data_IF_804295641105
#
_entry.id   IF_804295641105
#
_cell.length_a   1.000
_cell.length_b   1.000
_cell.length_c   1.000
_cell.angle_alpha   90.00
_cell.angle_beta   90.00
_cell.angle_gamma   90.00
#
_symmetry.space_group_name_H-M   'P 1'
#
loop_
_entity.id
_entity.type
_entity.pdbx_description
1 polymer ?
#
# COMPACT_ATOMS: atom_id res chain seq x y z
N UNK A 1 -6.82 58.91 54.02
CA UNK A 1 -7.72 58.88 55.06
C UNK A 1 -8.23 57.21 54.58
N UNK A 2 -7.68 55.90 55.36
CA UNK A 2 -8.66 54.64 56.03
C UNK A 2 -9.50 54.66 55.14
N UNK A 3 -10.51 53.08 55.04
CA UNK A 3 -9.67 51.99 55.55
C UNK A 3 -10.75 50.70 54.56
N UNK A 4 -10.06 49.88 54.41
CA UNK A 4 -10.45 48.05 54.32
C UNK A 4 -12.05 47.94 53.87
N UNK A 5 -12.77 47.24 53.64
CA UNK A 5 -12.25 45.70 53.52
C UNK A 5 -13.41 44.72 52.96
N UNK A 6 -12.67 43.02 52.63
CA UNK A 6 -13.56 42.26 52.58
C UNK A 6 -14.55 41.56 53.56
N UNK A 7 -15.29 41.48 52.95
CA UNK A 7 -16.18 39.71 53.48
C UNK A 7 -16.83 39.18 52.49
N UNK A 8 -16.78 37.91 52.33
CA UNK A 8 -17.54 36.47 51.72
C UNK A 8 -18.79 36.69 52.80
N UNK A 9 -19.60 36.04 51.64
CA UNK A 9 -21.18 35.01 52.57
C UNK A 9 -21.69 34.18 51.50
N UNK A 10 -20.74 32.64 52.12
CA UNK A 10 -21.85 31.78 51.79
C UNK A 10 -23.09 31.20 51.98
N UNK A 11 -24.10 31.06 51.24
CA UNK A 11 -25.86 30.61 51.99
C UNK A 11 -26.01 29.51 50.98
N UNK A 12 -26.55 28.37 51.36
CA UNK A 12 -26.95 27.27 51.11
C UNK A 12 -28.23 27.50 51.23
N UNK A 13 -29.29 27.17 50.07
CA UNK A 13 -30.58 25.79 50.19
C UNK A 13 -31.02 25.59 49.15
N UNK A 14 -31.00 24.27 48.29
CA UNK A 14 -32.07 23.66 47.62
C UNK A 14 -33.31 24.08 47.01
N UNK A 15 -33.71 24.09 45.79
CA UNK A 15 -34.37 22.40 45.74
C UNK A 15 -35.26 22.46 43.79
N UNK A 16 -35.25 21.27 43.13
CA UNK A 16 -35.86 21.68 41.91
C UNK A 16 -35.09 20.78 40.93
N UNK A 17 -34.93 18.96 40.92
CA UNK A 17 -35.65 18.51 40.27
C UNK A 17 -35.92 18.75 38.59
N UNK A 18 -35.70 17.47 37.60
CA UNK A 18 -35.93 16.14 37.44
C UNK A 18 -35.26 15.96 35.94
N UNK A 19 -34.95 14.63 36.38
CA UNK A 19 -34.24 14.20 34.98
C UNK A 19 -33.51 12.82 34.90
N UNK A 20 -34.08 11.84 35.24
CA UNK A 20 -33.17 10.50 35.00
C UNK A 20 -33.39 10.20 32.90
N UNK A 21 -31.96 9.41 32.45
CA UNK A 21 -31.90 8.58 32.99
C UNK A 21 -30.58 8.08 31.54
N UNK A 22 -29.13 7.86 32.79
CA UNK A 22 -27.83 7.06 31.86
C UNK A 22 -28.44 5.77 31.82
N UNK A 23 -28.19 5.88 30.70
CA UNK A 23 -28.21 3.95 30.13
C UNK A 23 -26.55 3.45 30.01
N UNK A 24 -26.12 3.05 30.80
CA UNK A 24 -24.70 1.90 30.82
C UNK A 24 -24.32 1.30 29.41
N UNK A 25 -24.39 1.48 28.81
CA UNK A 25 -23.62 0.09 27.62
C UNK A 25 -22.34 0.21 27.67
N UNK A 26 -21.84 -0.73 29.07
CA UNK A 26 -20.53 -1.21 28.93
C UNK A 26 -20.53 -2.00 28.12
N UNK A 27 -20.51 -1.72 26.21
CA UNK A 27 -19.42 -3.05 24.86
C UNK A 27 -18.44 -3.42 25.99
N UNK A 28 -18.05 -4.68 26.72
CA UNK A 28 -16.77 -5.21 27.09
C UNK A 28 -16.51 -5.81 25.62
N UNK A 29 -15.89 -4.76 24.50
CA UNK A 29 -14.86 -5.22 23.40
C UNK A 29 -13.93 -6.10 24.46
N UNK A 30 -13.46 -7.27 24.08
CA UNK A 30 -12.25 -8.00 24.41
C UNK A 30 -11.65 -7.67 23.58
N UNK A 31 -10.73 -6.81 23.70
CA UNK A 31 -9.61 -7.08 21.99
C UNK A 31 -8.29 -7.70 23.07
N UNK A 32 -8.68 -8.99 22.18
CA UNK A 32 -7.54 -9.92 22.68
C UNK A 32 -6.32 -9.27 21.48
N UNK A 33 -5.38 -8.60 22.66
CA UNK A 33 -4.22 -8.07 21.46
C UNK A 33 -3.91 -8.89 21.35
N UNK A 34 -3.61 -10.10 20.16
CA UNK A 34 -2.44 -11.05 19.83
C UNK A 34 -1.60 -10.22 19.20
N UNK A 35 -0.49 -10.25 20.34
CA UNK A 35 0.86 -9.89 19.93
C UNK A 35 1.24 -10.88 18.66
N UNK A 36 1.09 -9.93 17.90
CA UNK A 36 1.07 -11.08 16.49
C UNK A 36 2.84 -10.57 16.12
N UNK A 37 3.51 -11.59 16.09
CA UNK A 37 4.83 -11.69 16.00
C UNK A 37 5.66 -11.95 14.35
N UNK A 38 6.63 -11.18 14.10
CA UNK A 38 6.92 -10.91 12.98
C UNK A 38 7.41 -12.64 12.33
N UNK A 39 7.48 -13.12 12.51
CA UNK A 39 7.55 -14.14 12.41
C UNK A 39 6.50 -15.20 11.78
N UNK A 40 4.75 -14.48 12.27
CA UNK A 40 3.52 -15.22 11.61
C UNK A 40 2.66 -14.55 10.40
N UNK A 41 4.43 -13.26 10.23
CA UNK A 41 3.89 -12.62 9.04
C UNK A 41 4.59 -13.70 7.88
N UNK A 42 5.88 -13.81 8.43
CA UNK A 42 6.98 -14.48 7.24
C UNK A 42 6.42 -16.19 6.96
N UNK A 43 5.64 -16.40 8.20
CA UNK A 43 4.82 -17.37 7.46
C UNK A 43 4.30 -17.81 6.60
N UNK A 44 2.94 -16.84 7.35
CA UNK A 44 1.59 -16.79 6.43
C UNK A 44 2.06 -16.40 4.53
N UNK A 45 2.97 -15.56 4.67
CA UNK A 45 3.56 -14.93 3.11
C UNK A 45 4.29 -16.47 2.43
N UNK A 46 5.16 -17.16 2.89
CA UNK A 46 5.91 -18.09 2.84
C UNK A 46 4.88 -19.35 2.51
N UNK A 47 3.24 -19.38 3.03
CA UNK A 47 2.64 -20.27 2.90
C UNK A 47 1.83 -20.00 1.40
N UNK A 48 1.54 -18.63 1.16
CA UNK A 48 0.15 -18.13 0.68
C UNK A 48 0.25 -17.81 -0.64
N UNK A 49 1.70 -16.96 -0.69
CA UNK A 49 2.16 -15.76 -1.81
C UNK A 49 3.96 -16.78 -2.75
N UNK A 50 3.53 -16.78 -4.03
CA UNK A 50 4.40 -17.27 -4.85
C UNK A 50 4.62 -16.01 -5.79
N UNK A 51 5.74 -15.87 -6.55
CA UNK A 51 6.37 -14.93 -7.67
C UNK A 51 6.13 -16.54 -8.64
N UNK A 52 5.89 -15.96 -10.12
CA UNK A 52 7.04 -16.28 -11.22
C UNK A 52 8.28 -15.86 -11.75
N UNK A 53 8.71 -17.08 -12.04
CA UNK A 53 9.49 -16.94 -13.20
C UNK A 53 9.61 -17.84 -14.09
N UNK A 54 10.42 -17.07 -15.40
CA UNK A 54 10.39 -17.30 -16.95
C UNK A 54 11.47 -18.65 -16.92
N UNK A 55 10.81 -20.10 -17.16
CA UNK A 55 11.82 -21.47 -16.93
C UNK A 55 12.45 -21.81 -18.62
N UNK A 56 11.47 -21.26 -19.65
CA UNK A 56 11.67 -21.34 -20.78
C UNK A 56 12.49 -20.03 -21.65
N UNK A 57 13.65 -19.91 -22.00
CA UNK A 57 13.81 -18.88 -23.41
C UNK A 57 13.38 -19.09 -24.35
N UNK A 58 12.24 -18.46 -24.73
CA UNK A 58 12.32 -18.44 -25.69
C UNK A 58 12.31 -16.99 -26.78
N UNK A 59 13.09 -16.90 -27.92
CA UNK A 59 13.59 -15.86 -28.36
C UNK A 59 12.57 -15.01 -29.32
N UNK A 60 12.55 -13.87 -28.79
CA UNK A 60 11.85 -13.23 -29.74
C UNK A 60 12.44 -12.49 -31.22
N UNK A 61 12.33 -13.01 -32.18
CA UNK A 61 12.72 -12.87 -33.34
C UNK A 61 12.69 -11.30 -34.08
N UNK A 62 11.81 -10.30 -33.17
CA UNK A 62 12.06 -9.07 -33.25
C UNK A 62 13.09 -8.62 -32.48
N UNK A 63 13.48 -9.06 -31.61
CA UNK A 63 14.37 -8.68 -31.11
C UNK A 63 16.09 -8.12 -32.00
N UNK A 64 16.85 -7.42 -31.58
CA UNK A 64 18.38 -7.38 -32.76
C UNK A 64 18.86 -8.23 -31.31
N UNK A 65 18.94 -8.33 -30.46
CA UNK A 65 19.68 -8.57 -29.12
C UNK A 65 19.36 -10.84 -29.20
N UNK A 66 19.68 -11.08 -27.80
CA UNK A 66 18.96 -12.44 -27.45
C UNK A 66 18.10 -12.40 -26.11
N UNK A 67 16.83 -11.68 -26.37
CA UNK A 67 15.80 -11.09 -25.81
C UNK A 67 14.94 -12.47 -25.75
N UNK A 68 14.52 -12.75 -24.21
CA UNK A 68 13.18 -13.86 -24.70
C UNK A 68 12.16 -13.03 -24.88
N UNK A 69 10.81 -13.61 -25.26
CA UNK A 69 9.73 -13.16 -25.13
C UNK A 69 9.23 -12.64 -23.67
N UNK A 70 9.67 -13.11 -22.76
CA UNK A 70 9.57 -12.46 -21.20
C UNK A 70 9.60 -11.07 -20.99
N UNK A 71 10.83 -10.63 -21.95
CA UNK A 71 11.28 -9.24 -22.02
C UNK A 71 12.74 -9.40 -21.48
N UNK A 72 13.13 -10.38 -20.48
CA UNK A 72 14.53 -10.83 -20.30
C UNK A 72 15.57 -11.22 -21.28
N UNK A 73 16.33 -10.63 -20.65
CA UNK A 73 18.13 -11.30 -21.95
C UNK A 73 18.66 -12.60 -21.24
N UNK A 74 19.04 -13.05 -22.34
CA UNK A 74 19.55 -15.21 -21.51
C UNK A 74 20.31 -14.89 -19.92
N UNK A 75 20.81 -14.31 -20.34
CA UNK A 75 21.55 -14.38 -18.45
C UNK A 75 21.33 -13.48 -17.51
N UNK A 76 19.61 -13.42 -17.48
CA UNK A 76 18.94 -12.42 -16.38
C UNK A 76 17.71 -14.06 -16.20
N UNK A 77 18.02 -14.98 -16.90
CA UNK A 77 16.82 -16.38 -16.74
C UNK A 77 17.66 -17.01 -15.31
N UNK A 78 16.86 -17.66 -14.97
CA UNK A 78 17.11 -19.04 -13.70
C UNK A 78 18.10 -19.83 -14.21
N UNK A 79 19.02 -20.08 -13.06
CA UNK A 79 20.07 -21.51 -13.85
C UNK A 79 18.72 -22.99 -14.54
N UNK A 80 19.25 -23.52 -14.86
CA UNK A 80 18.55 -24.73 -15.80
C UNK A 80 17.37 -24.37 -16.79
N UNK A 81 16.89 -22.78 -17.18
CA UNK A 81 16.06 -22.19 -17.89
C UNK A 81 16.39 -23.50 -19.16
N UNK A 82 15.72 -23.73 -19.71
CA UNK A 82 15.47 -24.68 -21.65
C UNK A 82 15.32 -23.38 -21.87
N UNK A 83 15.88 -23.84 -23.31
CA UNK A 83 15.79 -23.05 -24.88
C UNK A 83 14.80 -23.75 -25.55
N UNK A 84 13.69 -22.76 -25.87
CA UNK A 84 12.57 -23.34 -26.76
C UNK A 84 12.78 -22.04 -28.10
N UNK A 85 12.83 -22.34 -29.37
CA UNK A 85 12.80 -21.63 -30.20
C UNK A 85 11.83 -22.01 -30.92
N UNK A 86 10.96 -22.85 -30.97
CA UNK A 86 9.54 -23.00 -32.09
C UNK A 86 8.56 -23.13 -31.29
N UNK A 87 8.05 -22.81 -30.36
CA UNK A 87 6.87 -22.75 -29.76
C UNK A 87 6.67 -20.89 -29.16
N UNK A 88 5.26 -20.91 -29.54
CA UNK A 88 4.63 -19.40 -29.05
C UNK A 88 4.64 -19.19 -27.97
N UNK A 89 5.31 -18.39 -27.26
CA UNK A 89 5.73 -18.03 -25.92
C UNK A 89 4.18 -17.60 -25.03
N UNK A 90 4.11 -18.46 -23.99
CA UNK A 90 2.69 -18.37 -22.70
C UNK A 90 2.95 -18.16 -21.82
N UNK A 91 2.64 -17.50 -20.70
CA UNK A 91 3.11 -17.49 -19.60
C UNK A 91 2.52 -18.83 -18.62
N UNK A 92 1.17 -19.15 -18.93
CA UNK A 92 1.29 -20.57 -18.25
C UNK A 92 1.76 -21.63 -18.44
N UNK A 93 2.62 -21.84 -19.73
CA UNK A 93 3.30 -22.70 -20.16
C UNK A 93 5.12 -22.54 -19.49
N UNK A 94 5.37 -21.54 -20.25
CA UNK A 94 6.90 -21.10 -20.41
C UNK A 94 7.06 -20.45 -18.59
N UNK A 95 6.26 -20.57 -17.65
CA UNK A 95 7.26 -19.96 -16.47
C UNK A 95 6.41 -20.61 -15.29
N UNK A 96 7.15 -20.59 -14.26
CA UNK A 96 7.10 -21.56 -13.04
C UNK A 96 6.72 -20.49 -11.87
N UNK A 97 5.37 -20.76 -10.94
CA UNK A 97 5.80 -20.51 -9.69
C UNK A 97 6.45 -21.06 -8.41
N UNK A 98 7.24 -20.56 -7.77
CA UNK A 98 8.07 -20.22 -6.73
C UNK A 98 7.67 -19.68 -5.84
N UNK A 99 8.12 -19.94 -4.23
CA UNK A 99 7.31 -19.21 -3.25
C UNK A 99 8.35 -17.92 -2.68
N UNK A 100 7.55 -17.13 -2.63
CA UNK A 100 8.28 -15.38 -3.00
C UNK A 100 9.35 -14.97 -1.75
N UNK A 101 9.87 -14.55 -2.05
CA UNK A 101 11.62 -13.70 -0.89
C UNK A 101 11.47 -12.98 -0.73
N UNK A 102 10.61 -11.91 -2.20
CA UNK A 102 10.38 -10.52 -1.89
C UNK A 102 9.66 -10.16 -1.44
N UNK A 103 9.62 -9.87 0.02
CA UNK A 103 8.48 -8.90 0.91
C UNK A 103 9.21 -8.31 1.86
N UNK A 104 8.56 -7.06 2.47
CA UNK A 104 9.08 -6.68 3.95
C UNK A 104 8.77 -5.08 3.69
N UNK A 105 9.31 -4.25 4.99
CA UNK A 105 9.20 -2.93 5.05
C UNK A 105 10.45 -2.46 3.77
N UNK A 106 10.43 -1.24 3.21
CA UNK A 106 11.18 -0.20 2.04
C UNK A 106 10.73 1.00 2.76
N UNK A 107 12.01 1.54 2.70
CA UNK A 107 12.98 2.78 3.32
C UNK A 107 13.37 3.66 2.56
N UNK A 108 12.72 5.01 2.04
CA UNK A 108 13.66 5.53 1.22
C UNK A 108 14.19 6.41 2.34
N UNK A 109 15.89 6.68 1.97
CA UNK A 109 16.89 7.81 2.70
C UNK A 109 16.06 9.26 2.72
N UNK A 110 15.13 9.47 1.73
CA UNK A 110 14.93 10.93 1.67
C UNK A 110 13.75 11.37 1.80
N UNK A 111 13.17 10.40 2.50
CA UNK A 111 11.53 10.48 2.99
C UNK A 111 11.06 10.29 4.22
N UNK A 112 11.86 9.40 4.77
CA UNK A 112 11.99 9.50 6.67
C UNK A 112 10.58 8.52 6.59
N UNK A 113 9.76 7.99 5.96
CA UNK A 113 8.41 7.07 6.40
C UNK A 113 8.67 5.62 5.41
N UNK A 114 8.07 4.68 6.29
CA UNK A 114 8.72 3.04 5.85
C UNK A 114 7.11 2.90 5.23
N UNK A 115 7.46 2.34 4.19
CA UNK A 115 5.83 1.57 3.32
C UNK A 115 5.97 0.05 3.15
N UNK A 116 5.16 -0.51 3.32
CA UNK A 116 5.39 -2.24 3.18
C UNK A 116 5.73 -2.54 1.91
N UNK A 117 5.75 -3.78 0.75
CA UNK A 117 5.81 -4.31 -0.14
C UNK A 117 5.90 -5.97 0.00
N UNK A 118 5.45 -6.35 -1.05
CA UNK A 118 5.67 -7.96 -1.86
C UNK A 118 5.35 -7.83 -2.96
N UNK A 119 6.64 -8.75 -3.67
CA UNK A 119 6.62 -9.37 -5.29
C UNK A 119 5.33 -10.66 -5.33
N UNK A 120 4.18 -10.57 -6.07
CA UNK A 120 3.25 -11.79 -6.15
C UNK A 120 2.83 -12.02 -7.09
N UNK A 121 2.72 -13.60 -6.95
CA UNK A 121 2.42 -13.71 -8.76
C UNK A 121 0.64 -13.29 -9.16
N UNK A 122 0.98 -13.27 -10.86
CA UNK A 122 -0.17 -13.13 -11.66
C UNK A 122 -1.70 -13.90 -11.17
N UNK A 123 -1.31 -15.17 -10.67
CA UNK A 123 -2.13 -15.92 -10.07
C UNK A 123 -2.62 -16.21 -8.77
N UNK A 124 -2.09 -15.10 -8.09
CA UNK A 124 -2.30 -14.64 -6.32
C UNK A 124 -3.42 -14.85 -6.42
N UNK A 125 -4.41 -15.19 -5.12
CA UNK A 125 -6.09 -15.15 -4.98
C UNK A 125 -6.22 -13.63 -4.56
N UNK A 126 -7.49 -13.18 -4.73
CA UNK A 126 -7.89 -11.57 -4.33
C UNK A 126 -8.23 -11.66 -3.35
N UNK A 127 -8.43 -12.65 -2.31
CA UNK A 127 -8.95 -12.86 -1.10
C UNK A 127 -7.99 -12.94 0.13
N UNK A 128 -6.81 -13.79 -0.51
CA UNK A 128 -5.59 -13.72 -0.30
C UNK A 128 -4.90 -12.46 0.30
N UNK A 129 -5.20 -11.53 -1.00
CA UNK A 129 -4.10 -10.54 -1.04
C UNK A 129 -4.95 -9.65 0.29
N UNK A 130 -6.05 -9.50 -0.12
CA UNK A 130 -6.96 -8.50 0.75
C UNK A 130 -6.74 -9.10 2.26
N UNK A 131 -6.40 -10.70 2.44
CA UNK A 131 -6.60 -10.62 3.96
C UNK A 131 -5.33 -10.42 4.68
N UNK A 132 -4.02 -10.26 3.61
CA UNK A 132 -2.47 -9.55 3.71
C UNK A 132 -2.86 -8.14 4.44
N UNK A 133 -3.44 -7.76 3.21
CA UNK A 133 -3.80 -6.17 3.69
C UNK A 133 -4.20 -5.52 5.01
N UNK A 134 -5.13 -6.74 4.97
CA UNK A 134 -6.08 -6.27 6.21
C UNK A 134 -6.14 -6.84 7.68
N UNK A 135 -5.51 -8.32 7.78
CA UNK A 135 -5.21 -9.15 8.81
C UNK A 135 -3.78 -8.61 9.43
N UNK A 136 -2.91 -8.85 8.37
CA UNK A 136 -1.38 -8.80 8.45
C UNK A 136 -0.47 -7.77 8.39
N UNK A 137 -1.17 -6.57 7.43
CA UNK A 137 -1.08 -5.23 7.41
C UNK A 137 -1.58 -3.75 8.21
N UNK A 138 -2.74 -4.70 8.97
CA UNK A 138 -3.48 -3.83 9.84
C UNK A 138 -3.89 -2.79 8.95
N UNK A 139 -4.13 -2.69 7.53
CA UNK A 139 -5.04 -1.69 6.82
C UNK A 139 -6.30 -1.72 7.16
N UNK A 140 -7.37 -0.57 7.89
CA UNK A 140 -8.44 -0.62 8.02
C UNK A 140 -9.52 -1.01 6.37
N UNK A 141 -10.48 -1.68 6.61
CA UNK A 141 -11.23 -1.85 5.60
C UNK A 141 -11.75 -0.99 4.64
N UNK A 142 -11.91 -0.44 3.56
CA UNK A 142 -12.30 0.67 3.45
C UNK A 142 -13.70 0.58 2.50
N UNK A 143 -14.14 1.89 2.90
CA UNK A 143 -15.68 1.88 2.54
C UNK A 143 -15.58 2.69 1.35
N UNK A 144 -14.61 3.14 0.62
CA UNK A 144 -14.78 3.40 -0.95
C UNK A 144 -13.31 3.16 -1.44
N UNK A 145 -13.12 2.53 -3.02
CA UNK A 145 -12.30 2.19 -3.73
C UNK A 145 -12.09 2.75 -4.80
N UNK A 146 -10.77 3.54 -4.88
CA UNK A 146 -10.70 4.65 -5.98
C UNK A 146 -9.19 4.16 -6.82
N UNK A 147 -9.39 3.65 -7.90
CA UNK A 147 -8.89 3.59 -8.61
C UNK A 147 -8.17 4.67 -9.75
N UNK A 148 -6.83 4.99 -9.67
CA UNK A 148 -6.04 6.08 -10.45
C UNK A 148 -5.31 5.52 -11.53
N UNK A 149 -5.43 5.64 -12.62
CA UNK A 149 -4.88 5.34 -13.78
C UNK A 149 -4.73 6.23 -14.72
N UNK A 150 -3.32 5.91 -15.50
CA UNK A 150 -3.14 7.39 -16.56
C UNK A 150 -2.32 6.87 -17.74
N UNK A 151 -1.98 8.02 -18.23
CA UNK A 151 -0.44 7.41 -19.53
C UNK A 151 0.65 7.37 -18.60
N UNK A 152 1.79 6.93 -18.66
CA UNK A 152 2.99 6.40 -18.16
C UNK A 152 3.91 7.48 -18.72
N UNK A 153 3.60 7.95 -19.86
CA UNK A 153 4.62 9.71 -20.42
C UNK A 153 4.50 10.62 -19.27
N UNK A 154 5.93 10.97 -19.07
CA UNK A 154 6.33 12.08 -18.62
C UNK A 154 5.17 13.05 -18.99
N UNK A 155 4.70 14.47 -18.65
CA UNK A 155 4.09 15.50 -18.59
C UNK A 155 4.00 16.48 -17.98
N UNK A 156 4.07 17.88 -18.13
CA UNK A 156 3.94 19.02 -17.18
C UNK A 156 2.79 18.91 -16.56
N UNK A 157 2.47 18.80 -15.22
CA UNK A 157 0.96 18.51 -14.68
C UNK A 157 -0.29 20.00 -14.72
N UNK A 158 -0.72 20.88 -15.47
CA UNK A 158 -1.36 21.93 -15.58
C UNK A 158 -1.62 22.32 -13.79
N UNK A 159 -1.86 23.52 -13.67
CA UNK A 159 -2.00 23.68 -12.18
C UNK A 159 -3.91 23.09 -11.92
N UNK A 160 -4.57 23.19 -12.42
CA UNK A 160 -5.87 22.88 -12.60
C UNK A 160 -6.07 21.76 -12.49
N UNK A 161 -4.97 20.84 -12.92
CA UNK A 161 -4.96 19.39 -12.38
C UNK A 161 -4.69 19.20 -11.44
N UNK A 162 -3.73 19.42 -10.35
CA UNK A 162 -3.00 19.56 -9.51
C UNK A 162 -4.15 19.60 -8.51
N UNK A 163 -5.24 20.86 -8.57
CA UNK A 163 -6.15 21.33 -7.20
C UNK A 163 -7.53 19.83 -7.34
N UNK A 164 -7.46 19.52 -8.93
CA UNK A 164 -8.36 18.52 -8.94
C UNK A 164 -7.93 17.39 -7.56
N UNK A 165 -6.94 16.86 -8.36
CA UNK A 165 -6.27 15.77 -7.66
C UNK A 165 -6.40 16.06 -5.96
N UNK A 166 -5.77 17.14 -5.71
CA UNK A 166 -5.72 17.57 -4.12
C UNK A 166 -6.77 17.49 -3.86
N UNK A 167 -7.93 17.87 -3.95
CA UNK A 167 -9.57 17.67 -3.64
C UNK A 167 -9.77 16.09 -3.57
N UNK A 168 -9.44 15.63 -4.48
CA UNK A 168 -9.23 13.98 -4.69
C UNK A 168 -8.65 13.30 -3.89
N UNK A 169 -7.78 13.37 -3.07
CA UNK A 169 -6.80 12.93 -1.80
C UNK A 169 -7.68 13.35 -0.68
N UNK A 170 -7.81 15.00 -0.61
CA UNK A 170 -8.95 14.94 0.46
C UNK A 170 -9.70 13.99 0.53
N UNK A 171 -10.53 14.14 -0.25
CA UNK A 171 -11.94 13.41 -0.13
C UNK A 171 -12.06 12.18 0.51
N UNK A 172 -10.83 11.09 -0.43
CA UNK A 172 -10.27 9.55 -0.28
C UNK A 172 -10.10 10.03 1.26
N UNK A 173 -9.43 10.60 1.75
CA UNK A 173 -8.66 10.58 2.96
C UNK A 173 -9.87 10.33 4.00
N UNK A 174 -10.91 11.61 4.30
CA UNK A 174 -11.75 11.93 4.96
C UNK A 174 -12.93 10.74 4.96
N UNK A 175 -12.97 9.86 3.78
CA UNK A 175 -13.70 8.76 3.75
C UNK A 175 -13.29 7.17 4.27
N UNK A 176 -11.98 7.33 4.29
CA UNK A 176 -11.20 6.47 4.75
C UNK A 176 -11.25 5.45 3.71
N UNK A 177 -10.79 6.07 2.11
CA UNK A 177 -10.99 5.64 0.92
C UNK A 177 -9.20 5.01 0.49
N UNK A 178 -9.17 3.61 -0.07
CA UNK A 178 -8.04 3.60 -0.85
C UNK A 178 -8.24 3.90 -1.80
N UNK A 179 -6.48 4.25 -2.14
CA UNK A 179 -6.19 4.68 -3.39
C UNK A 179 -5.53 3.95 -4.31
N UNK A 180 -5.81 3.14 -5.26
CA UNK A 180 -5.16 2.12 -6.32
C UNK A 180 -4.68 2.93 -7.41
N UNK A 181 -3.08 2.86 -7.42
CA UNK A 181 -2.68 3.09 -8.88
C UNK A 181 -1.46 2.42 -9.15
N UNK A 182 -0.58 2.84 -10.28
CA UNK A 182 0.14 1.87 -11.04
C UNK A 182 1.56 1.81 -10.13
N UNK A 183 2.15 2.72 -9.27
CA UNK A 183 3.16 2.41 -8.10
C UNK A 183 4.72 2.87 -9.04
N UNK A 184 4.11 3.33 -9.99
CA UNK A 184 5.82 3.94 -10.86
C UNK A 184 5.74 5.43 -10.73
N UNK A 185 7.09 6.10 -10.53
CA UNK A 185 7.63 7.08 -10.62
C UNK A 185 7.46 8.15 -12.35
N UNK A 186 6.38 7.83 -13.27
CA UNK A 186 6.25 7.86 -14.34
C UNK A 186 4.68 8.93 -14.23
N UNK A 187 4.77 9.65 -15.30
CA UNK A 187 3.35 10.11 -15.96
C UNK A 187 2.28 10.76 -14.66
N UNK A 188 1.52 10.16 -14.59
CA UNK A 188 -0.33 10.69 -13.97
C UNK A 188 0.28 10.45 -12.55
N UNK A 189 1.38 8.97 -12.06
CA UNK A 189 1.44 8.36 -10.71
C UNK A 189 2.47 8.87 -10.14
N UNK A 190 3.91 9.66 -10.74
CA UNK A 190 4.41 10.39 -10.36
C UNK A 190 3.41 11.49 -9.32
N UNK A 191 2.61 12.26 -9.74
CA UNK A 191 1.66 13.57 -9.61
C UNK A 191 1.02 13.27 -8.49
N UNK A 192 0.33 12.05 -8.37
CA UNK A 192 -0.30 11.56 -7.32
C UNK A 192 0.20 11.23 -6.12
N UNK A 193 0.95 10.75 -6.43
CA UNK A 193 2.21 10.68 -5.35
C UNK A 193 2.50 11.49 -4.64
N UNK A 194 3.27 13.02 -5.30
CA UNK A 194 3.54 13.92 -5.19
C UNK A 194 2.29 14.61 -4.00
N UNK A 195 0.71 14.76 -4.44
CA UNK A 195 -0.21 15.53 -3.80
C UNK A 195 -0.43 14.47 -2.24
N UNK A 196 -0.40 13.09 -2.49
CA UNK A 196 -0.67 12.19 -1.38
C UNK A 196 0.51 12.78 -0.21
N UNK A 197 1.62 12.80 -0.34
CA UNK A 197 3.09 13.28 -0.10
C UNK A 197 2.95 14.67 0.65
N UNK A 198 2.18 15.84 -0.13
CA UNK A 198 2.21 16.84 0.35
C UNK A 198 0.99 17.06 1.38
N UNK A 199 0.00 16.48 0.84
CA UNK A 199 -1.14 16.35 1.83
C UNK A 199 -0.97 15.85 3.28
N UNK A 200 -0.13 14.82 3.20
CA UNK A 200 0.03 14.39 4.61
C UNK A 200 1.02 15.01 5.24
N UNK A 201 1.62 16.24 4.60
CA UNK A 201 2.88 16.97 5.33
C UNK A 201 2.11 18.02 5.85
N UNK A 202 1.37 18.49 5.38
CA UNK A 202 0.53 19.82 5.36
C UNK A 202 -0.39 19.71 6.57
N UNK A 203 -1.03 18.03 6.67
CA UNK A 203 -2.03 18.82 7.73
C UNK A 203 -2.00 17.65 9.20
N UNK A 204 -1.20 17.22 9.31
CA UNK A 204 -0.71 16.32 10.80
C UNK A 204 -2.13 15.60 11.10
N UNK A 205 -2.61 14.99 10.23
CA UNK A 205 -3.50 14.23 10.59
C UNK A 205 -3.16 12.75 10.76
N UNK A 206 -4.20 12.57 12.10
CA UNK A 206 -3.97 11.17 12.76
C UNK A 206 -4.75 9.81 11.73
N UNK A 207 -5.03 10.38 10.75
CA UNK A 207 -5.76 9.32 9.56
C UNK A 207 -5.31 10.32 8.20
N UNK A 208 -4.35 8.71 7.92
CA UNK A 208 -3.02 8.85 7.09
C UNK A 208 -4.00 8.08 5.87
N UNK A 209 -3.73 8.46 4.61
CA UNK A 209 -4.32 8.17 3.80
C UNK A 209 -3.45 6.97 3.47
N UNK A 210 -4.76 5.43 2.58
CA UNK A 210 -4.15 4.18 2.20
C UNK A 210 -4.13 4.32 0.64
N UNK A 211 -2.56 4.65 0.24
CA UNK A 211 -1.97 4.19 -0.86
C UNK A 211 -1.47 3.07 -1.31
N UNK A 212 -2.30 2.08 -2.64
CA UNK A 212 -1.67 1.13 -2.96
C UNK A 212 -1.08 1.25 -4.28
N UNK A 213 0.32 1.55 -4.44
CA UNK A 213 0.94 0.92 -6.04
C UNK A 213 0.65 -0.14 -6.21
N UNK A 214 0.71 -0.23 -7.17
CA UNK A 214 0.41 -2.11 -8.09
C UNK A 214 1.78 -1.84 -9.06
N UNK A 215 2.99 -2.05 -9.58
CA UNK A 215 3.79 -1.91 -10.15
C UNK A 215 4.14 -3.38 -11.27
N UNK A 216 4.56 -3.48 -12.28
CA UNK A 216 5.28 -4.46 -12.85
C UNK A 216 6.30 -4.54 -12.33
N UNK A 217 6.87 -5.67 -11.67
CA UNK A 217 8.20 -6.20 -10.99
C UNK A 217 9.52 -6.03 -12.23
N UNK A 218 9.11 -6.47 -13.28
CA UNK A 218 10.15 -5.86 -14.52
C UNK A 218 10.51 -4.65 -14.74
N UNK A 219 9.33 -3.67 -14.30
CA UNK A 219 9.70 -2.18 -14.33
C UNK A 219 10.32 -1.65 -13.01
N UNK A 220 10.75 -2.12 -12.48
CA UNK A 220 11.60 -1.82 -10.49
C UNK A 220 12.55 -1.96 -11.28
N UNK A 221 13.71 -0.57 -10.68
CA UNK A 221 14.49 -1.14 -10.91
C UNK A 221 15.41 -0.77 -9.68
N UNK A 222 16.89 -1.54 -9.67
CA UNK A 222 17.04 -2.52 -8.69
C UNK A 222 16.89 -2.81 -7.27
N UNK A 223 15.41 -3.81 -8.06
CA UNK A 223 14.86 -4.61 -7.93
C UNK A 223 15.37 -5.46 -6.81
N UNK A 224 16.73 -6.11 -7.03
CA UNK A 224 17.54 -7.19 -6.75
C UNK A 224 18.10 -6.94 -5.39
N UNK A 225 17.79 -5.51 -5.00
CA UNK A 225 17.78 -5.12 -3.33
C UNK A 225 16.76 -5.76 -2.55
N UNK A 226 15.74 -6.13 -3.33
CA UNK A 226 14.26 -5.79 -2.26
C UNK A 226 14.03 -7.61 -2.65
N UNK A 227 14.79 -8.62 -3.26
CA UNK A 227 15.17 -9.94 -2.73
C UNK A 227 15.66 -10.48 -1.27
N UNK A 228 14.87 -11.18 0.04
CA UNK A 228 15.83 -11.91 0.87
C UNK A 228 16.75 -12.93 0.64
N UNK A 229 17.57 -13.15 1.28
CA UNK A 229 18.60 -13.90 1.04
C UNK A 229 18.63 -14.95 2.13
#
# INVERSE_FOLDING_TARGET
MSFEGARLSMRSRRNGALGSTRTLYSSVSRSTKVSYSDSDLVDFIQANFKKRECVFFTRDSKAMESICKCGYAQNQHIEGTQINENEKWNYKKHTKEFPTEAFGDIQFETLGKKGKYIRLSCDTDSETLYELLTQHWHLKTPNLVISVTGGAKNFTLKPRMRKIFSRLIYIAQSKGAWILTGGTHYGLMKYIGEVVRDNTISRNSEENIVAIGIAAWGMVSNRDTLIRN
#
